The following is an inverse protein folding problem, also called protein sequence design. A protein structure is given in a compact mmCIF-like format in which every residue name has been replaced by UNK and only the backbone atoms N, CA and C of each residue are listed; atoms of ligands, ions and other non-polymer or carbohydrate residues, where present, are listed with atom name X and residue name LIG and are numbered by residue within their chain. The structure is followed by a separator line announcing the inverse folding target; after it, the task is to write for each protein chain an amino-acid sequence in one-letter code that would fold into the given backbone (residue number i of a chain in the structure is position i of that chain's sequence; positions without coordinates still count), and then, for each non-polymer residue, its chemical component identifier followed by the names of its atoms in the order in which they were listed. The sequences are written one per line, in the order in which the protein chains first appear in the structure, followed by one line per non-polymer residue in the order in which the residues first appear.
data_IF_950766857309
#
_entry.id   IF_950766857309
#
_cell.length_a   1.000
_cell.length_b   1.000
_cell.length_c   1.000
_cell.angle_alpha   90.00
_cell.angle_beta   90.00
_cell.angle_gamma   90.00
#
_symmetry.space_group_name_H-M   'P 1'
#
loop_
_entity.id
_entity.type
_entity.pdbx_description
1 polymer ?
#
# COMPACT_ATOMS: atom_id res chain seq x y z
N UNK A 1 13.82 39.62 16.46
CA UNK A 1 14.46 38.10 15.99
C UNK A 1 14.80 37.47 17.28
N UNK A 2 13.97 35.86 17.55
CA UNK A 2 14.35 34.96 18.42
C UNK A 2 14.32 33.92 17.65
N UNK A 3 15.61 33.14 17.18
CA UNK A 3 15.78 31.93 16.99
C UNK A 3 15.72 30.95 17.70
N UNK A 4 14.80 30.04 17.34
CA UNK A 4 13.94 28.92 17.73
C UNK A 4 15.02 27.65 17.34
N UNK A 5 16.11 27.27 18.07
CA UNK A 5 16.66 25.81 17.23
C UNK A 5 15.56 25.23 17.85
N UNK A 6 15.03 24.22 17.42
CA UNK A 6 14.41 22.87 17.42
C UNK A 6 15.50 21.87 17.60
N UNK A 7 15.70 21.57 18.91
CA UNK A 7 15.90 20.73 20.15
C UNK A 7 16.14 18.87 19.03
N UNK A 8 16.72 18.72 18.18
CA UNK A 8 16.90 17.12 18.02
C UNK A 8 17.13 16.30 18.79
N UNK A 9 16.01 15.41 19.44
CA UNK A 9 15.73 14.83 20.24
C UNK A 9 16.77 13.13 19.56
N UNK A 10 17.79 13.26 19.66
CA UNK A 10 18.48 11.98 19.53
C UNK A 10 18.28 11.18 20.79
N UNK A 11 17.24 10.06 20.19
CA UNK A 11 16.88 8.90 20.66
C UNK A 11 18.12 7.75 21.28
N UNK A 12 18.47 8.39 21.87
CA UNK A 12 20.00 7.05 22.74
C UNK A 12 19.62 5.86 22.20
N UNK A 13 20.93 5.10 21.94
CA UNK A 13 20.48 3.76 21.48
C UNK A 13 21.09 3.10 22.96
N UNK A 14 20.32 2.40 23.79
CA UNK A 14 20.25 1.40 24.65
C UNK A 14 19.32 0.86 24.51
N UNK A 15 19.05 -0.27 23.75
CA UNK A 15 17.83 -1.64 23.68
C UNK A 15 17.88 -2.50 22.42
N UNK A 16 18.99 -3.42 22.00
CA UNK A 16 19.54 -3.98 21.46
C UNK A 16 18.71 -5.63 21.93
N UNK A 17 17.28 -5.60 21.69
CA UNK A 17 16.66 -6.81 21.47
C UNK A 17 14.74 -6.28 21.55
N UNK A 18 14.24 -5.20 21.28
CA UNK A 18 12.69 -5.46 21.17
C UNK A 18 12.46 -5.05 19.80
N UNK A 19 11.74 -5.74 19.19
CA UNK A 19 10.62 -5.89 18.08
C UNK A 19 10.01 -4.55 18.40
N UNK A 20 10.33 -3.21 17.24
CA UNK A 20 9.63 -1.97 17.25
C UNK A 20 8.04 -2.02 17.03
N UNK A 21 7.90 -3.13 15.87
CA UNK A 21 6.94 -3.24 15.20
C UNK A 21 5.66 -3.66 16.03
N UNK A 22 6.37 -4.95 16.82
CA UNK A 22 5.71 -5.44 17.90
C UNK A 22 5.02 -4.69 19.01
N UNK A 23 5.62 -3.33 19.18
CA UNK A 23 5.05 -2.45 20.16
C UNK A 23 3.76 -1.80 19.84
N UNK A 24 3.88 -1.67 18.36
CA UNK A 24 2.77 -1.06 17.53
C UNK A 24 1.21 -1.98 17.57
N UNK A 25 1.49 -3.18 17.61
CA UNK A 25 0.30 -3.87 17.77
C UNK A 25 -0.16 -3.54 19.39
N UNK A 26 0.50 -3.20 20.51
CA UNK A 26 -0.06 -3.00 21.70
C UNK A 26 -0.93 -1.80 21.48
N UNK A 27 -0.63 -0.76 20.56
CA UNK A 27 -1.36 0.39 20.81
C UNK A 27 -3.19 0.06 21.30
N UNK A 28 -3.50 0.79 21.57
CA UNK A 28 -4.80 1.05 21.94
C UNK A 28 -5.80 0.61 20.83
N UNK A 29 -6.66 0.04 20.84
CA UNK A 29 -7.51 -0.33 19.24
C UNK A 29 -7.01 -1.02 18.05
N UNK A 30 -5.44 -1.47 18.48
CA UNK A 30 -5.20 -2.00 16.96
C UNK A 30 -4.95 -4.04 17.17
N UNK A 31 -5.41 -4.17 18.13
CA UNK A 31 -5.59 -5.69 18.90
C UNK A 31 -7.34 -5.79 18.42
N UNK A 32 -7.99 -5.06 18.52
CA UNK A 32 -9.19 -5.53 18.23
C UNK A 32 -9.59 -4.99 16.29
N UNK A 33 -8.86 -4.14 15.95
CA UNK A 33 -8.80 -4.40 14.02
C UNK A 33 -7.86 -5.23 13.34
N UNK A 34 -6.91 -5.95 14.13
CA UNK A 34 -6.09 -7.07 13.86
C UNK A 34 -7.08 -8.12 13.75
N UNK A 35 -7.91 -8.21 14.75
CA UNK A 35 -9.06 -9.58 15.13
C UNK A 35 -9.68 -9.14 14.06
N UNK A 36 -10.47 -7.79 13.88
CA UNK A 36 -11.59 -7.49 13.21
C UNK A 36 -11.22 -7.86 11.53
N UNK A 37 -10.22 -7.61 11.06
CA UNK A 37 -9.74 -7.88 9.81
C UNK A 37 -9.23 -9.26 9.34
N UNK A 38 -8.75 -10.16 10.25
CA UNK A 38 -9.02 -11.35 10.43
C UNK A 38 -10.06 -12.23 9.84
N UNK A 39 -11.21 -12.06 10.74
CA UNK A 39 -12.76 -12.45 10.79
C UNK A 39 -13.43 -11.97 9.42
N UNK A 40 -12.83 -11.00 8.66
CA UNK A 40 -13.21 -10.33 7.30
C UNK A 40 -12.71 -11.42 5.99
N UNK A 41 -11.56 -10.79 6.30
CA UNK A 41 -10.63 -12.18 5.08
C UNK A 41 -11.16 -13.51 5.83
N UNK A 42 -11.12 -14.36 6.58
CA UNK A 42 -11.31 -15.61 7.14
C UNK A 42 -12.84 -16.06 6.51
N UNK A 43 -14.06 -14.96 6.61
CA UNK A 43 -15.19 -15.11 6.18
C UNK A 43 -15.36 -15.09 4.32
N UNK A 44 -14.35 -14.25 3.71
CA UNK A 44 -13.99 -14.61 2.18
C UNK A 44 -13.32 -16.05 2.07
N UNK A 45 -12.77 -16.12 2.56
CA UNK A 45 -12.38 -17.71 2.18
C UNK A 45 -12.80 -19.55 2.39
N UNK A 46 -14.00 -18.77 3.49
CA UNK A 46 -14.84 -19.49 4.24
C UNK A 46 -16.13 -19.60 3.03
N UNK A 47 -16.13 -19.29 2.17
CA UNK A 47 -17.19 -18.49 1.29
C UNK A 47 -17.21 -19.89 0.20
N UNK A 48 -18.16 -20.88 -0.31
CA UNK A 48 -18.49 -21.88 -1.29
C UNK A 48 -18.07 -21.37 -2.38
N UNK A 49 -17.78 -20.52 -2.58
CA UNK A 49 -17.27 -20.42 -3.95
C UNK A 49 -16.07 -20.16 -4.18
N UNK A 50 -14.96 -20.07 -3.20
CA UNK A 50 -13.37 -19.98 -3.06
C UNK A 50 -12.79 -21.17 -3.64
N UNK A 51 -14.11 -22.56 -2.66
CA UNK A 51 -13.93 -23.68 -3.03
C UNK A 51 -13.95 -23.77 -4.53
N UNK A 52 -14.20 -23.80 -5.59
CA UNK A 52 -14.32 -23.49 -7.09
C UNK A 52 -13.95 -22.80 -7.94
N UNK A 53 -13.99 -21.62 -7.45
CA UNK A 53 -13.72 -20.24 -8.55
C UNK A 53 -13.22 -19.25 -7.91
N UNK A 54 -11.61 -19.88 -6.71
CA UNK A 54 -10.75 -18.93 -6.63
C UNK A 54 -10.01 -18.25 -7.63
N UNK A 55 -9.61 -18.54 -8.89
CA UNK A 55 -8.97 -18.12 -9.74
C UNK A 55 -9.56 -16.57 -10.19
N UNK A 56 -11.12 -16.98 -10.56
CA UNK A 56 -11.90 -15.82 -11.07
C UNK A 56 -12.55 -14.87 -9.61
N UNK A 57 -12.77 -15.18 -8.63
CA UNK A 57 -12.18 -14.31 -7.81
C UNK A 57 -11.13 -13.10 -7.32
N UNK A 58 -9.75 -13.57 -7.42
CA UNK A 58 -8.63 -13.30 -7.73
C UNK A 58 -8.20 -12.43 -8.67
N UNK A 59 -8.62 -13.00 -10.00
CA UNK A 59 -8.78 -11.93 -11.37
C UNK A 59 -10.01 -10.82 -10.88
N UNK A 60 -11.18 -10.45 -10.61
CA UNK A 60 -11.87 -9.77 -10.32
C UNK A 60 -11.39 -8.95 -9.12
N UNK A 61 -10.74 -9.18 -8.18
CA UNK A 61 -10.13 -9.00 -6.84
C UNK A 61 -8.92 -7.92 -7.85
N UNK A 62 -7.98 -8.41 -8.55
CA UNK A 62 -7.23 -8.07 -9.03
C UNK A 62 -7.42 -6.97 -9.51
N UNK A 63 -8.31 -6.96 -10.62
CA UNK A 63 -9.02 -5.71 -11.40
C UNK A 63 -9.40 -4.55 -10.56
N UNK A 64 -10.41 -5.24 -9.55
CA UNK A 64 -10.95 -3.93 -8.79
C UNK A 64 -9.67 -3.07 -7.73
N UNK A 65 -8.69 -3.79 -7.04
CA UNK A 65 -7.22 -3.00 -6.44
C UNK A 65 -6.69 -2.32 -7.30
N UNK A 66 -6.50 -2.73 -8.93
CA UNK A 66 -6.11 -1.70 -9.38
C UNK A 66 -6.49 -0.42 -9.88
N UNK A 67 -7.79 -0.86 -9.56
CA UNK A 67 -8.89 0.54 -10.24
C UNK A 67 -9.00 1.54 -8.91
N UNK A 68 -9.14 0.50 -7.41
CA UNK A 68 -8.92 1.26 -6.21
C UNK A 68 -8.11 2.28 -6.36
N UNK A 69 -6.50 1.80 -6.52
CA UNK A 69 -5.33 2.27 -6.24
C UNK A 69 -5.39 3.63 -7.66
N UNK A 70 -5.34 3.41 -8.65
CA UNK A 70 -5.46 4.30 -9.95
C UNK A 70 -6.38 5.03 -9.40
N UNK A 71 -8.07 5.51 -8.82
CA UNK A 71 -8.73 6.29 -8.11
C UNK A 71 -8.33 7.20 -7.33
N UNK A 72 -7.28 6.51 -6.24
CA UNK A 72 -6.86 7.37 -5.26
C UNK A 72 -5.69 8.30 -5.85
N UNK A 73 -5.39 7.89 -7.06
CA UNK A 73 -4.03 8.97 -7.78
C UNK A 73 -4.53 9.37 -9.12
N UNK A 74 -5.81 9.67 -8.93
CA UNK A 74 -6.75 10.73 -9.60
C UNK A 74 -7.56 9.93 -11.03
N UNK A 75 -6.87 8.71 -11.38
CA UNK A 75 -7.56 7.84 -12.42
C UNK A 75 -8.84 7.45 -12.07
N UNK A 76 -10.07 7.53 -11.71
CA UNK A 76 -11.29 6.90 -11.23
C UNK A 76 -11.95 6.83 -12.68
N UNK A 77 -12.02 5.49 -13.21
CA UNK A 77 -12.75 5.33 -13.73
C UNK A 77 -14.06 4.30 -14.10
N UNK A 78 -14.83 3.72 -14.40
CA UNK A 78 -16.06 3.27 -14.11
C UNK A 78 -15.23 1.40 -14.66
N UNK A 79 -15.70 0.86 -13.89
CA UNK A 79 -14.83 -1.00 -13.93
C UNK A 79 -15.14 -1.51 -15.26
N UNK A 80 -16.25 -1.26 -15.67
CA UNK A 80 -16.78 -1.77 -17.50
C UNK A 80 -15.75 -0.76 -18.36
N UNK A 81 -15.56 0.35 -18.18
CA UNK A 81 -14.67 1.01 -18.92
C UNK A 81 -13.71 0.47 -19.09
N UNK A 82 -12.72 0.48 -17.58
CA UNK A 82 -11.09 -0.75 -17.21
C UNK A 82 -11.37 -1.76 -17.71
N UNK A 83 -12.37 -2.63 -18.37
CA UNK A 83 -13.09 -4.13 -18.92
C UNK A 83 -12.30 -3.64 -20.59
N UNK A 84 -13.34 -2.13 -20.92
CA UNK A 84 -13.44 -2.72 -22.59
C UNK A 84 -12.00 -1.79 -22.99
N UNK A 85 -11.21 -1.29 -22.49
CA UNK A 85 -9.81 -0.37 -23.15
C UNK A 85 -9.06 -1.89 -23.21
N UNK A 86 -8.35 -1.40 -23.75
CA UNK A 86 -7.24 -2.48 -24.49
C UNK A 86 -5.80 -2.06 -24.02
N UNK A 87 -5.91 -0.69 -24.83
CA UNK A 87 -4.89 0.29 -24.28
C UNK A 87 -4.68 1.41 -22.95
N UNK A 88 -3.74 1.65 -22.18
CA UNK A 88 -3.52 2.17 -20.98
C UNK A 88 -2.48 2.64 -21.33
N UNK A 89 -1.43 2.93 -22.31
CA UNK A 89 -0.45 3.88 -22.80
C UNK A 89 0.15 5.16 -22.48
N UNK A 90 -1.35 5.59 -22.23
CA UNK A 90 -2.09 7.14 -22.05
C UNK A 90 -0.99 8.10 -23.38
N UNK A 91 -0.97 7.45 -24.73
CA UNK A 91 -0.98 8.47 -25.83
C UNK A 91 -1.81 9.44 -26.01
N UNK A 92 -0.82 10.26 -26.75
CA UNK A 92 -1.39 11.90 -26.57
C UNK A 92 -1.55 12.63 -24.79
N UNK A 93 -0.82 12.05 -23.94
CA UNK A 93 -0.58 12.94 -22.76
C UNK A 93 -1.50 12.83 -21.89
N UNK A 94 -2.80 11.81 -22.24
CA UNK A 94 -3.91 10.69 -21.06
C UNK A 94 -3.12 10.31 -19.79
N UNK A 95 -2.64 11.32 -18.93
CA UNK A 95 -2.34 11.09 -17.92
C UNK A 95 -3.29 10.10 -16.48
N UNK A 96 -4.46 10.33 -16.69
CA UNK A 96 -5.68 8.92 -16.17
C UNK A 96 -5.25 7.33 -16.88
N UNK A 97 -4.81 7.66 -18.42
CA UNK A 97 -4.34 5.96 -18.98
C UNK A 97 -3.17 5.63 -18.47
N UNK A 98 -2.16 6.60 -18.12
CA UNK A 98 -0.77 6.33 -17.97
C UNK A 98 -1.17 5.71 -16.38
N UNK A 99 -1.98 6.32 -15.18
CA UNK A 99 -2.16 6.07 -14.02
C UNK A 99 -2.89 4.78 -13.89
N UNK A 100 -4.27 4.44 -14.21
CA UNK A 100 -4.77 3.22 -14.66
C UNK A 100 -3.61 1.94 -14.47
N UNK A 101 -2.80 2.16 -16.12
CA UNK A 101 -1.97 1.25 -16.51
C UNK A 101 -1.09 1.01 -15.78
N UNK A 102 -0.02 1.93 -14.96
CA UNK A 102 0.65 1.98 -14.29
C UNK A 102 0.09 0.58 -12.88
N UNK A 103 -1.36 1.29 -12.19
CA UNK A 103 -1.84 0.47 -11.00
C UNK A 103 -1.95 -1.32 -11.82
N UNK A 104 -2.75 -1.30 -13.12
CA UNK A 104 -2.95 -2.42 -13.55
C UNK A 104 -1.91 -3.53 -13.75
N UNK A 105 -0.30 -2.67 -14.43
CA UNK A 105 1.02 -3.60 -14.08
C UNK A 105 1.49 -4.22 -12.70
N UNK A 106 1.19 -3.01 -11.63
CA UNK A 106 1.92 -3.24 -10.52
C UNK A 106 1.11 -4.71 -9.78
N UNK A 107 -0.18 -4.19 -9.97
CA UNK A 107 -1.47 -5.82 -9.45
C UNK A 107 -0.84 -6.48 -10.17
N UNK A 108 -0.49 -6.65 -11.59
CA UNK A 108 0.15 -7.46 -11.71
C UNK A 108 1.47 -8.25 -11.61
N UNK A 109 2.37 -7.74 -11.40
CA UNK A 109 3.76 -8.04 -10.85
C UNK A 109 4.08 -8.44 -9.43
N UNK A 110 3.11 -7.84 -8.41
CA UNK A 110 3.34 -7.75 -7.10
C UNK A 110 3.03 -9.38 -6.67
N UNK A 111 2.48 -10.25 -7.18
CA UNK A 111 2.77 -11.82 -7.23
C UNK A 111 4.07 -12.50 -7.26
N UNK A 112 4.83 -11.76 -7.92
CA UNK A 112 5.87 -12.34 -8.11
C UNK A 112 7.41 -11.86 -7.59
N UNK A 113 6.94 -11.08 -6.79
CA UNK A 113 7.88 -10.23 -6.01
C UNK A 113 7.75 -10.77 -4.24
N UNK A 114 6.88 -11.42 -3.94
CA UNK A 114 6.49 -11.77 -2.83
C UNK A 114 7.53 -12.85 -2.69
N UNK A 115 8.66 -13.88 -2.68
CA UNK A 115 9.60 -14.52 -2.81
C UNK A 115 10.60 -13.33 -2.42
N UNK A 116 10.91 -12.24 -3.32
CA UNK A 116 12.34 -11.50 -3.15
C UNK A 116 12.18 -10.41 -1.88
N UNK A 117 11.20 -10.02 -1.75
CA UNK A 117 10.81 -9.09 -0.89
C UNK A 117 11.39 -9.28 0.81
N UNK A 118 11.04 -10.24 1.04
CA UNK A 118 12.11 -10.58 2.69
C UNK A 118 13.64 -10.67 2.36
N UNK A 119 14.21 -10.76 1.05
CA UNK A 119 15.57 -10.95 0.66
C UNK A 119 16.06 -9.21 0.56
N UNK A 120 15.22 -8.98 -0.56
CA UNK A 120 15.61 -7.86 -0.84
C UNK A 120 15.03 -6.23 -1.19
N UNK A 121 14.05 -5.76 0.37
CA UNK A 121 13.16 -4.89 -0.10
C UNK A 121 13.17 -3.67 -1.51
N UNK A 122 14.51 -3.02 -1.39
CA UNK A 122 14.96 -2.01 -2.12
C UNK A 122 14.54 -2.32 -3.48
N UNK A 123 15.36 -3.76 -3.87
CA UNK A 123 14.88 -4.01 -5.07
C UNK A 123 13.71 -4.18 -5.87
N UNK A 124 12.83 -5.04 -4.90
CA UNK A 124 11.55 -4.50 -4.96
C UNK A 124 10.80 -3.24 -5.61
N UNK A 125 11.18 -2.43 -4.47
CA UNK A 125 10.29 -1.40 -4.55
C UNK A 125 10.84 -0.93 -6.08
N UNK A 126 12.06 -1.06 -5.78
CA UNK A 126 12.89 -0.46 -7.42
C UNK A 126 11.88 -0.84 -8.87
N UNK A 127 12.07 -2.36 -8.70
CA UNK A 127 10.93 -3.24 -9.86
C UNK A 127 9.52 -2.18 -9.84
N UNK A 128 8.78 -2.64 -8.40
CA UNK A 128 7.37 -2.39 -8.57
C UNK A 128 7.42 -0.52 -9.37
N UNK A 129 8.64 0.44 -8.83
CA UNK A 129 8.82 1.33 -9.58
C UNK A 129 8.56 1.15 -10.90
N UNK A 130 9.64 1.22 -11.68
CA UNK A 130 9.48 0.31 -13.13
C UNK A 130 8.38 0.21 -13.85
N UNK A 131 7.88 -0.52 -12.99
CA UNK A 131 6.57 -1.91 -13.65
C UNK A 131 5.68 -0.35 -13.64
N UNK A 132 5.47 0.36 -12.85
CA UNK A 132 4.13 1.69 -12.48
C UNK A 132 4.53 2.48 -13.64
N UNK A 133 5.75 2.94 -13.72
CA UNK A 133 6.57 4.19 -15.03
C UNK A 133 5.80 3.28 -16.59
N UNK A 134 6.25 2.37 -16.69
CA UNK A 134 6.18 1.62 -18.25
C UNK A 134 6.97 2.64 -19.40
N UNK A 135 7.88 3.00 -18.57
CA UNK A 135 8.74 3.48 -19.82
C UNK A 135 10.36 3.30 -19.32
N UNK A 136 10.82 4.11 -20.55
CA UNK A 136 12.31 4.01 -19.80
C UNK A 136 11.96 5.99 -19.24
N UNK A 137 13.28 5.88 -18.24
CA UNK A 137 13.37 7.49 -17.62
C UNK A 137 14.50 7.37 -17.19
N UNK A 138 15.57 7.97 -17.41
CA UNK A 138 16.32 8.41 -15.66
C UNK A 138 15.98 8.21 -14.83
N UNK A 139 15.33 8.55 -13.74
CA UNK A 139 14.76 8.24 -12.39
C UNK A 139 13.94 7.36 -12.12
N UNK A 140 13.90 6.43 -12.65
CA UNK A 140 12.56 5.57 -12.81
C UNK A 140 14.04 4.23 -12.01
N UNK A 141 13.12 3.45 -11.23
CA UNK A 141 13.26 2.52 -10.02
C UNK A 141 14.67 3.19 -9.43
N UNK A 142 14.89 4.15 -9.22
CA UNK A 142 15.87 4.74 -8.04
C UNK A 142 15.29 5.57 -7.36
N UNK A 143 15.74 5.84 -5.97
CA UNK A 143 14.96 6.86 -5.46
C UNK A 143 15.80 8.49 -5.67
N UNK A 144 14.72 9.13 -5.61
CA UNK A 144 14.65 10.76 -5.87
C UNK A 144 16.44 11.55 -4.96
N UNK A 145 16.31 12.07 -6.07
CA UNK A 145 17.89 12.70 -5.49
C UNK A 145 17.13 14.32 -4.91
N UNK A 146 18.16 15.37 -4.16
CA UNK A 146 18.23 16.16 -3.55
C UNK A 146 17.33 17.54 -5.40
N UNK A 147 16.60 17.89 -4.86
CA UNK A 147 16.30 19.15 -5.83
C UNK A 147 15.29 18.52 -6.96
N UNK A 148 15.34 16.97 -7.15
CA UNK A 148 14.26 16.36 -8.18
C UNK A 148 12.87 16.58 -7.73
N UNK A 149 11.94 17.43 -9.07
CA UNK A 149 10.64 17.20 -8.73
C UNK A 149 9.81 16.15 -8.46
N UNK A 150 8.86 16.08 -7.36
CA UNK A 150 8.03 14.82 -7.27
C UNK A 150 6.88 15.67 -7.91
N UNK A 151 6.16 14.59 -8.65
CA UNK A 151 4.88 14.55 -9.05
C UNK A 151 4.10 13.20 -8.19
N UNK A 152 2.90 13.61 -7.02
CA UNK A 152 2.26 13.61 -6.58
C UNK A 152 1.21 14.43 -5.59
N UNK A 153 0.44 14.73 -6.37
CA UNK A 153 -0.81 15.79 -6.04
C UNK A 153 -1.68 15.28 -4.91
N UNK A 154 -1.38 14.01 -4.65
CA UNK A 154 -2.74 13.64 -3.82
C UNK A 154 -1.65 14.16 -2.31
N UNK A 155 -0.16 14.12 -1.96
CA UNK A 155 0.03 14.49 -0.67
C UNK A 155 0.54 15.42 -0.42
N UNK A 156 -0.09 16.43 0.61
CA UNK A 156 0.10 17.53 0.64
C UNK A 156 1.67 17.79 1.88
N UNK A 157 2.10 16.69 2.09
CA UNK A 157 3.07 16.76 3.13
C UNK A 157 4.56 17.04 2.93
N UNK A 158 5.29 18.16 3.67
CA UNK A 158 6.78 18.55 3.07
C UNK A 158 7.06 17.04 2.49
N UNK A 159 7.99 17.49 1.70
CA UNK A 159 9.05 16.27 1.12
C UNK A 159 10.29 16.45 2.14
N UNK A 160 10.31 15.13 2.57
CA UNK A 160 12.13 14.90 3.06
C UNK A 160 12.95 14.88 2.19
N UNK A 161 13.94 15.27 2.77
CA UNK A 161 15.40 15.47 1.84
C UNK A 161 15.92 14.52 1.38
N UNK A 162 16.60 14.14 0.52
CA UNK A 162 17.21 12.77 -0.07
C UNK A 162 17.79 11.96 1.21
N UNK A 163 18.39 12.52 1.97
CA UNK A 163 19.37 11.67 3.12
C UNK A 163 18.56 11.51 4.06
N UNK A 164 17.15 11.64 4.18
CA UNK A 164 16.38 11.42 5.32
C UNK A 164 15.58 9.81 4.20
N UNK A 165 15.36 10.37 2.92
CA UNK A 165 14.66 9.20 2.01
C UNK A 165 15.28 7.94 2.25
N UNK A 166 16.98 7.94 2.48
CA UNK A 166 17.66 7.06 2.27
C UNK A 166 17.88 6.26 3.06
N UNK A 167 18.24 7.13 4.30
CA UNK A 167 18.48 6.59 5.92
C UNK A 167 16.96 5.80 6.42
N UNK A 168 15.75 6.51 6.08
CA UNK A 168 14.60 5.77 6.42
C UNK A 168 14.24 4.41 5.30
N UNK A 169 14.42 4.31 4.14
CA UNK A 169 14.32 3.06 3.41
C UNK A 169 15.14 1.85 4.13
N UNK A 170 16.78 2.33 4.19
CA UNK A 170 17.38 1.70 4.54
C UNK A 170 16.74 1.35 5.80
N UNK A 171 16.65 1.98 6.88
CA UNK A 171 15.94 1.10 8.59
C UNK A 171 14.46 0.54 7.81
N UNK A 172 13.96 0.82 6.84
CA UNK A 172 12.21 -0.39 6.68
C UNK A 172 12.81 -1.29 6.02
N UNK A 173 13.98 -1.45 5.10
CA UNK A 173 14.44 -2.19 4.41
C UNK A 173 14.69 -3.46 5.60
N UNK A 174 15.91 -3.17 6.90
CA UNK A 174 16.75 -3.83 7.56
C UNK A 174 15.58 -4.69 8.53
N UNK A 175 14.06 -3.92 8.63
CA UNK A 175 13.24 -4.32 9.73
C UNK A 175 12.61 -5.16 9.14
N UNK A 176 12.41 -5.28 7.61
CA UNK A 176 11.45 -6.28 6.95
C UNK A 176 12.43 -7.85 6.80
N UNK A 177 13.83 -7.43 6.37
CA UNK A 177 14.92 -8.38 6.68
C UNK A 177 14.87 -8.77 7.66
N UNK A 178 15.07 -8.29 8.67
CA UNK A 178 15.35 -8.87 10.08
C UNK A 178 13.93 -10.07 10.61
N UNK A 179 12.67 -8.96 9.88
CA UNK A 179 11.71 -9.74 10.51
C UNK A 179 11.36 -9.40 11.89
N UNK A 180 9.79 -9.78 11.58
CA UNK A 180 8.45 -9.42 12.94
C UNK A 180 7.95 -9.77 13.66
N UNK A 181 7.79 -9.99 14.69
CA UNK A 181 6.26 -10.56 15.67
C UNK A 181 5.12 -10.19 15.48
N UNK A 182 5.23 -8.94 14.86
CA UNK A 182 4.17 -8.03 14.72
C UNK A 182 3.09 -8.41 13.94
N UNK A 183 1.71 -8.34 14.21
CA UNK A 183 0.53 -8.67 13.27
C UNK A 183 1.07 -7.91 11.69
N UNK A 184 0.86 -9.10 10.90
CA UNK A 184 0.70 -8.93 9.77
C UNK A 184 -0.08 -7.75 8.82
N UNK A 185 -1.26 -7.02 9.75
CA UNK A 185 -1.38 -5.32 9.31
C UNK A 185 -1.18 -4.58 9.72
N UNK A 186 0.10 -4.96 11.02
CA UNK A 186 0.75 -3.33 11.24
C UNK A 186 2.10 -3.61 10.47
N UNK A 187 2.67 -4.38 9.99
CA UNK A 187 3.44 -4.13 9.05
C UNK A 187 3.11 -4.03 7.79
N UNK A 188 2.05 -4.45 7.12
CA UNK A 188 1.46 -3.68 6.32
C UNK A 188 1.17 -2.54 6.23
N UNK A 189 0.59 -1.93 6.92
CA UNK A 189 0.49 -0.50 7.04
C UNK A 189 1.66 0.33 7.35
N UNK A 190 2.34 -0.21 8.45
CA UNK A 190 4.31 0.53 8.31
C UNK A 190 4.55 0.64 7.15
N UNK A 191 4.58 -0.33 6.19
CA UNK A 191 5.02 -0.21 5.06
C UNK A 191 4.80 0.42 4.06
N UNK A 192 3.22 0.68 3.95
CA UNK A 192 2.11 1.55 3.44
C UNK A 192 2.77 3.30 3.48
N UNK A 193 2.26 3.64 5.14
CA UNK A 193 2.78 4.72 5.60
C UNK A 193 4.27 5.25 4.82
N UNK A 194 5.47 4.92 5.79
CA UNK A 194 6.85 4.75 5.45
C UNK A 194 6.66 5.20 3.57
N UNK A 195 6.19 4.35 3.27
CA UNK A 195 6.43 4.88 1.59
C UNK A 195 5.55 6.01 1.37
N UNK A 196 4.22 6.20 1.56
CA UNK A 196 3.70 7.32 1.18
C UNK A 196 4.28 8.71 2.00
N UNK A 197 4.66 8.26 3.42
CA UNK A 197 5.39 9.77 4.01
C UNK A 197 6.64 10.35 3.05
N UNK A 198 7.73 8.83 2.88
CA UNK A 198 8.78 9.32 2.04
C UNK A 198 8.67 10.03 1.04
N UNK A 199 7.65 9.53 0.05
CA UNK A 199 7.87 9.43 -1.42
C UNK A 199 9.19 9.60 -2.05
N UNK A 200 9.55 8.03 -2.04
CA UNK A 200 10.99 7.69 -2.41
C UNK A 200 10.93 8.19 -3.78
N UNK A 201 10.33 8.31 -4.78
CA UNK A 201 10.68 8.01 -6.02
C UNK A 201 9.88 9.73 -6.60
N UNK A 202 10.42 9.96 -8.39
CA UNK A 202 9.78 11.45 -8.63
C UNK A 202 8.60 11.30 -9.00
N UNK A 203 7.79 10.20 -8.84
CA UNK A 203 6.36 9.96 -9.59
C UNK A 203 5.71 8.33 -9.17
N UNK A 204 4.60 8.22 -8.93
CA UNK A 204 3.74 6.95 -8.97
C UNK A 204 3.95 6.68 -7.29
N UNK A 205 4.44 7.10 -6.01
CA UNK A 205 4.62 6.72 -5.05
C UNK A 205 3.14 6.13 -4.54
N UNK A 206 2.09 6.62 -4.37
CA UNK A 206 1.25 6.63 -3.99
C UNK A 206 0.56 4.77 -4.30
N UNK A 207 1.05 4.58 -5.79
CA UNK A 207 0.60 3.16 -6.35
C UNK A 207 1.80 2.19 -5.87
N UNK A 208 2.91 2.65 -5.75
CA UNK A 208 3.55 1.72 -5.23
C UNK A 208 3.54 1.32 -3.52
N UNK A 209 3.23 2.40 -3.06
CA UNK A 209 3.11 1.91 -1.18
C UNK A 209 1.46 1.04 -1.37
N UNK A 210 1.07 1.50 -2.20
CA UNK A 210 -0.61 0.19 -2.17
C UNK A 210 -0.16 -0.94 -2.26
N UNK A 211 0.92 -1.42 -3.71
CA UNK A 211 1.49 -2.10 -4.29
C UNK A 211 1.96 -2.92 -3.17
N UNK A 212 2.99 -2.28 -2.61
CA UNK A 212 3.70 -2.72 -1.47
C UNK A 212 3.24 -3.06 -0.11
N UNK A 213 2.41 -2.38 0.25
CA UNK A 213 1.25 -3.23 1.36
C UNK A 213 0.68 -4.18 1.06
N UNK A 214 0.24 -4.55 -0.35
CA UNK A 214 -0.28 -5.71 -0.64
C UNK A 214 0.41 -7.01 -0.71
N UNK A 215 1.96 -6.24 -1.35
CA UNK A 215 2.64 -7.99 -1.21
C UNK A 215 3.22 -8.41 0.60
N UNK A 216 2.84 -7.44 1.24
CA UNK A 216 2.94 -7.31 2.38
C UNK A 216 1.95 -8.64 2.97
N UNK A 217 0.89 -8.05 2.58
CA UNK A 217 -0.58 -9.06 3.29
C UNK A 217 -0.34 -10.19 2.42
N UNK A 218 -0.13 -10.19 1.49
CA UNK A 218 -0.47 -11.67 0.94
C UNK A 218 1.07 -12.66 1.16
N UNK A 219 1.97 -12.19 1.12
CA UNK A 219 3.42 -12.65 1.47
C UNK A 219 3.64 -12.83 3.27
N UNK A 220 2.78 -12.71 3.93
CA UNK A 220 2.54 -12.54 5.83
C UNK A 220 1.50 -13.68 5.48
N UNK A 221 1.03 -14.64 4.75
CA UNK A 221 -0.35 -15.05 4.81
C UNK A 221 -1.61 -14.51 5.31
N UNK A 222 -1.67 -13.19 5.51
CA UNK A 222 -2.81 -12.80 6.20
C UNK A 222 -4.42 -13.00 4.69
N UNK A 223 -3.71 -12.61 3.46
CA UNK A 223 -4.49 -12.98 2.30
C UNK A 223 -3.83 -13.33 1.18
N UNK A 224 -3.36 -14.93 1.44
CA UNK A 224 -2.32 -15.28 0.51
C UNK A 224 -2.83 -15.75 -1.19
N UNK A 225 -3.90 -15.68 -1.25
CA UNK A 225 -4.70 -15.38 -2.57
C UNK A 225 -4.93 -13.69 -3.32
N UNK A 226 -4.32 -13.14 -2.41
CA UNK A 226 -4.37 -11.95 -3.03
C UNK A 226 -6.21 -11.15 -3.20
N UNK A 227 -7.15 -12.01 -2.32
CA UNK A 227 -8.64 -11.65 -2.97
C UNK A 227 -9.11 -10.69 -1.99
N UNK A 228 -8.33 -9.59 -1.04
CA UNK A 228 -9.06 -8.93 -0.48
C UNK A 228 -8.42 -7.47 -0.49
N UNK A 229 -8.64 -6.64 -1.72
CA UNK A 229 -7.76 -5.74 -2.19
C UNK A 229 -7.90 -4.46 -1.47
N UNK A 230 -7.26 -3.97 -0.36
CA UNK A 230 -7.32 -3.05 0.30
C UNK A 230 -7.19 -1.74 -0.60
N UNK A 231 -6.67 -1.68 -1.52
CA UNK A 231 -6.45 -0.66 -2.58
C UNK A 231 -8.39 0.25 -2.64
N UNK A 232 -9.36 -0.95 -3.16
CA UNK A 232 -10.45 -1.11 -3.18
C UNK A 232 -11.07 0.01 -1.52
N UNK A 233 -10.86 -0.56 -0.30
CA UNK A 233 -11.33 -0.17 0.46
C UNK A 233 -10.72 1.45 1.15
N UNK A 234 -9.22 1.55 0.50
CA UNK A 234 -8.89 2.81 0.95
C UNK A 234 -9.51 4.15 0.17
N UNK A 235 -9.68 3.39 -1.31
CA UNK A 235 -10.57 4.43 -2.87
C UNK A 235 -11.91 4.71 -1.66
N UNK A 236 -12.52 3.48 -1.49
CA UNK A 236 -13.91 3.93 -0.15
C UNK A 236 -13.74 4.88 0.40
N UNK A 237 -13.06 4.34 1.19
CA UNK A 237 -13.36 5.34 2.78
C UNK A 237 -13.03 6.73 2.23
N UNK A 238 -12.40 6.74 0.75
CA UNK A 238 -11.92 8.23 0.43
C UNK A 238 -10.98 8.89 0.92
N UNK A 239 -10.74 10.23 -0.20
CA UNK A 239 -8.92 10.41 -0.20
C UNK A 239 -9.31 11.46 1.44
N UNK A 240 -10.23 12.18 1.89
CA UNK A 240 -9.50 12.96 2.98
C UNK A 240 -9.70 12.50 4.20
N UNK A 241 -10.09 11.29 4.34
CA UNK A 241 -10.15 10.16 5.37
C UNK A 241 -9.16 9.85 5.64
N UNK A 242 -8.69 9.65 4.07
CA UNK A 242 -7.04 8.46 3.93
C UNK A 242 -5.82 9.44 4.00
N UNK A 243 -5.95 10.90 3.74
CA UNK A 243 -4.76 11.77 4.47
C UNK A 243 -4.93 11.81 5.81
N UNK A 244 -6.37 12.30 5.87
CA UNK A 244 -6.32 12.16 7.76
C UNK A 244 -5.21 11.33 8.17
N UNK A 245 -5.75 10.40 7.90
CA UNK A 245 -5.49 8.89 8.74
C UNK A 245 -3.82 9.14 8.86
N UNK A 246 -2.64 9.09 7.18
CA UNK A 246 -1.70 10.00 7.22
C UNK A 246 -1.09 11.14 7.66
N UNK A 247 -1.26 11.89 8.30
CA UNK A 247 -1.60 12.39 9.11
C UNK A 247 -1.13 11.97 10.40
N UNK A 248 -2.03 11.94 10.88
CA UNK A 248 -2.01 10.68 11.65
C UNK A 248 -0.23 9.67 11.92
N UNK A 249 0.03 9.28 11.58
CA UNK A 249 1.14 8.20 10.99
C UNK A 249 2.05 9.52 10.54
N UNK A 250 2.48 10.56 10.39
CA UNK A 250 3.43 11.23 10.12
C UNK A 250 3.89 11.60 11.72
N UNK A 251 2.57 11.88 12.51
CA UNK A 251 2.59 12.92 13.58
C UNK A 251 4.00 12.28 14.25
N UNK A 252 3.72 10.28 14.18
CA UNK A 252 4.52 9.41 14.73
C UNK A 252 3.88 9.63 16.51
N UNK A 253 2.62 9.89 16.69
CA UNK A 253 2.01 9.69 17.98
C UNK A 253 1.36 8.32 18.22
N UNK A 254 1.58 7.76 19.09
CA UNK A 254 0.76 6.69 19.68
C UNK A 254 -0.59 6.41 19.10
N UNK A 255 -1.75 7.82 19.34
CA UNK A 255 -2.69 8.05 18.96
C UNK A 255 -2.78 7.58 16.84
N UNK A 256 -2.16 8.63 16.62
CA UNK A 256 -2.20 9.09 15.51
C UNK A 256 -1.79 7.48 14.70
N UNK A 257 -0.58 6.66 14.97
CA UNK A 257 -0.30 5.56 14.58
C UNK A 257 -1.10 4.69 14.94
N UNK A 258 -1.96 4.30 15.63
CA UNK A 258 -2.89 3.04 16.04
C UNK A 258 -3.94 3.69 15.11
N UNK A 259 -4.35 5.21 15.11
CA UNK A 259 -5.65 5.41 13.69
C UNK A 259 -5.48 5.33 12.27
N UNK A 260 -3.92 5.44 12.12
CA UNK A 260 -3.62 4.90 10.50
C UNK A 260 -3.75 3.37 10.65
N UNK A 261 -3.08 2.16 11.51
CA UNK A 261 -3.21 1.08 11.46
C UNK A 261 -4.83 0.91 11.16
N UNK A 262 -5.81 1.18 11.90
CA UNK A 262 -7.09 1.05 12.03
C UNK A 262 -7.42 1.53 10.70
N UNK A 263 -7.22 2.78 10.08
CA UNK A 263 -7.82 3.52 8.68
C UNK A 263 -7.38 1.39 7.63
N UNK A 264 -5.86 1.16 7.35
CA UNK A 264 -5.45 0.15 7.13
C UNK A 264 -6.21 -1.50 7.19
N UNK A 265 -6.83 -1.11 8.22
CA UNK A 265 -7.59 -2.55 8.89
C UNK A 265 -9.01 -1.98 7.96
N UNK A 266 -9.58 -0.99 8.70
CA UNK A 266 -11.07 -0.95 7.80
C UNK A 266 -10.83 -1.00 5.76
N UNK A 267 -9.74 -0.58 5.56
CA UNK A 267 -9.57 -0.94 4.16
C UNK A 267 -9.22 -2.22 3.32
N UNK A 268 -8.89 -2.90 4.49
CA UNK A 268 -8.90 -4.37 3.92
C UNK A 268 -10.06 -4.96 4.36
N UNK A 269 -10.60 -4.53 5.46
CA UNK A 269 -12.24 -5.29 5.28
C UNK A 269 -13.37 -5.01 4.26
N UNK A 270 -13.02 -4.06 4.00
CA UNK A 270 -14.06 -3.49 2.48
C UNK A 270 -13.64 -3.90 1.73
N UNK A 271 -12.09 -4.17 1.29
CA UNK A 271 -11.89 -5.76 0.43
C UNK A 271 -12.38 -6.49 0.83
N UNK A 272 -12.68 -7.14 1.52
CA UNK A 272 -13.13 -8.77 2.11
C UNK A 272 -14.45 -8.40 1.24
N UNK A 273 -15.51 -7.24 1.83
CA UNK A 273 -16.49 -7.18 1.45
C UNK A 273 -16.68 -7.36 -0.01
N UNK A 274 -15.81 -5.94 -0.65
CA UNK A 274 -16.32 -6.54 -2.02
C UNK A 274 -16.03 -7.51 -2.85
N UNK A 275 -14.78 -8.27 -2.56
CA UNK A 275 -14.78 -9.85 -2.85
C UNK A 275 -15.91 -10.49 -2.26
N UNK A 276 -16.98 -10.75 -1.22
CA UNK A 276 -17.50 -11.35 -0.91
C UNK A 276 -18.41 -11.11 -1.73
N UNK A 277 -19.35 -9.40 -2.37
CA UNK A 277 -19.99 -9.91 -3.20
C UNK A 277 -20.15 -10.05 -4.44
N UNK A 278 -18.72 -10.41 -5.06
CA UNK A 278 -17.94 -10.91 -6.45
C UNK A 278 -18.38 -12.43 -6.07
N UNK A 279 -17.55 -13.24 -5.20
CA UNK A 279 -18.76 -14.42 -4.56
C UNK A 279 -19.99 -14.60 -4.78
N UNK A 280 -20.82 -13.67 -4.72
CA UNK A 280 -22.13 -14.05 -4.17
C UNK A 280 -22.95 -13.73 -6.12
N UNK A 281 -22.19 -12.82 -6.58
CA UNK A 281 -22.91 -12.20 -7.86
C UNK A 281 -22.52 -13.32 -8.95
N UNK A 282 -21.10 -14.40 -9.02
CA UNK A 282 -20.92 -15.32 -9.13
C UNK A 282 -21.70 -16.43 -9.08
N UNK A 283 -22.17 -16.86 -7.74
CA UNK A 283 -22.88 -18.06 -6.99
C UNK A 283 -24.59 -17.87 -7.89
N UNK A 284 -25.03 -16.48 -7.95
CA UNK A 284 -26.01 -16.02 -8.64
C UNK A 284 -26.24 -16.02 -10.44
N UNK A 285 -24.71 -16.25 -11.00
CA UNK A 285 -24.77 -16.67 -12.21
C UNK A 285 -24.50 -15.14 -12.82
N UNK A 286 -24.17 -14.47 -12.35
CA UNK A 286 -24.53 -12.53 -12.41
C UNK A 286 -22.40 -12.01 -12.52
N UNK A 287 -21.84 -12.74 -12.96
CA UNK A 287 -20.52 -12.11 -12.99
C UNK A 287 -19.61 -12.63 -14.59
#
# INVERSE_FOLDING_TARGET
MVDGERRVVLMSTTGATADPLAALGELPGVAESVESVRKAVDRVYGHRVMRRRSNEITSEAALRGARGSAALSGADWALEEVRRRTDFSGEDGDDQARTMGGALRLTAEAGQLLSIWRQSPLRVLARLHLVAAGRDHARVGRPRQDDEPVDEPLVELPLPSAGEVSGRLDGLAELIVKGTSAPALVSAAIVHGELLALRPFGFHNGLVARAAERIVLVGSGLDPKSVCPAEVGHAELGRAAYLAALDGYVSGTPEGMAAWIAHCGRAVELGARESTAVCEALQRGAA
#
